data_IF_340857738718
#
_entry.id   IF_340857738718
#
_cell.length_a   1.000
_cell.length_b   1.000
_cell.length_c   1.000
_cell.angle_alpha   90.00
_cell.angle_beta   90.00
_cell.angle_gamma   90.00
#
_symmetry.space_group_name_H-M   'P 1'
#
loop_
_entity.id
_entity.type
_entity.pdbx_description
1 polymer ?
#
# COMPACT_ATOMS: atom_id res chain seq x y z
N UNK A 1 -5.75 24.25 16.20
CA UNK A 1 -6.32 23.20 17.35
C UNK A 1 -6.11 21.99 16.79
N UNK A 2 -5.76 21.03 17.72
CA UNK A 2 -4.94 19.11 17.32
C UNK A 2 -6.34 18.74 16.77
N UNK A 3 -6.59 18.11 15.85
CA UNK A 3 -7.11 16.92 15.54
C UNK A 3 -6.97 15.43 15.74
N UNK A 4 -7.81 14.73 16.07
CA UNK A 4 -7.66 13.13 16.27
C UNK A 4 -8.35 12.31 14.65
N UNK A 5 -6.97 11.80 14.62
CA UNK A 5 -7.04 10.84 13.25
C UNK A 5 -7.19 9.39 13.53
N UNK A 6 -7.89 9.24 13.27
CA UNK A 6 -8.06 7.60 13.05
C UNK A 6 -7.91 6.60 11.40
N UNK A 7 -6.87 6.50 11.07
CA UNK A 7 -6.92 5.53 9.69
C UNK A 7 -7.47 4.19 10.09
N UNK A 8 -8.74 3.74 9.62
CA UNK A 8 -8.99 2.44 9.31
C UNK A 8 -9.01 1.72 8.47
N UNK A 9 -7.82 0.92 7.95
CA UNK A 9 -7.03 -0.24 7.19
C UNK A 9 -7.84 -1.33 7.59
N UNK A 10 -9.52 -1.27 5.94
CA UNK A 10 -10.58 -2.11 5.97
C UNK A 10 -10.12 -3.18 5.05
N UNK A 11 -9.23 -3.17 4.06
CA UNK A 11 -8.52 -4.50 3.16
C UNK A 11 -7.69 -4.01 2.49
N UNK A 12 -6.67 -5.12 2.55
CA UNK A 12 -5.43 -5.26 2.20
C UNK A 12 -5.48 -6.73 1.01
N UNK A 13 -4.39 -6.45 0.22
CA UNK A 13 -4.18 -7.77 -0.59
C UNK A 13 -4.13 -8.98 0.18
N UNK A 14 -4.44 -9.99 -0.44
CA UNK A 14 -4.29 -11.12 0.08
C UNK A 14 -3.50 -11.95 0.32
N UNK A 15 -1.98 -11.95 -1.07
CA UNK A 15 -0.84 -11.81 -0.84
C UNK A 15 0.13 -10.92 -0.18
N UNK A 16 -0.46 -10.19 0.51
CA UNK A 16 0.40 -9.10 1.73
C UNK A 16 1.20 -10.79 2.42
N UNK A 17 2.77 -10.22 2.45
CA UNK A 17 3.28 -11.06 3.31
C UNK A 17 3.10 -10.96 4.59
N UNK A 18 2.71 -12.39 5.40
CA UNK A 18 2.43 -12.59 7.02
C UNK A 18 4.14 -11.68 7.57
N UNK A 19 3.29 -10.78 8.60
CA UNK A 19 4.20 -10.52 9.65
C UNK A 19 4.58 -9.13 9.27
N UNK A 20 4.65 -8.88 8.01
CA UNK A 20 5.12 -7.64 7.32
C UNK A 20 4.15 -6.33 8.81
N UNK A 21 4.91 -5.09 8.73
CA UNK A 21 4.49 -3.96 9.47
C UNK A 21 3.86 -3.28 8.53
N UNK A 22 2.82 -2.29 8.54
CA UNK A 22 1.85 -1.39 7.47
C UNK A 22 2.59 0.06 8.37
N UNK A 23 2.66 1.00 7.84
CA UNK A 23 2.70 2.32 8.01
C UNK A 23 2.12 3.21 7.38
N UNK A 24 1.92 4.71 7.61
CA UNK A 24 1.00 5.26 6.89
C UNK A 24 2.90 6.71 7.02
N UNK A 25 2.86 7.09 5.82
CA UNK A 25 4.01 8.12 5.49
C UNK A 25 3.51 9.44 4.79
N UNK A 26 3.25 10.48 4.96
CA UNK A 26 2.78 11.59 4.46
C UNK A 26 3.29 13.07 5.51
N UNK A 27 2.48 13.93 4.98
CA UNK A 27 2.64 15.41 5.60
C UNK A 27 3.27 15.91 7.33
N UNK A 28 2.40 14.96 7.60
CA UNK A 28 2.37 14.66 9.64
C UNK A 28 3.39 14.15 9.88
N UNK A 29 4.38 13.80 9.07
CA UNK A 29 5.60 12.97 9.57
C UNK A 29 6.47 13.11 8.44
N UNK A 30 6.93 14.10 7.43
CA UNK A 30 8.02 14.28 6.99
C UNK A 30 8.03 13.05 5.37
N UNK A 31 7.02 12.76 5.26
CA UNK A 31 7.44 11.50 4.41
C UNK A 31 8.40 10.62 4.85
N UNK A 32 8.40 10.38 6.34
CA UNK A 32 9.32 9.40 6.71
C UNK A 32 8.58 7.68 6.84
N UNK A 33 8.86 6.91 5.75
CA UNK A 33 8.99 5.49 6.28
C UNK A 33 9.42 4.86 6.99
N UNK A 34 8.46 3.52 7.49
CA UNK A 34 8.93 2.67 8.48
C UNK A 34 8.75 3.67 10.29
N UNK A 35 7.95 4.70 10.32
CA UNK A 35 7.91 5.22 11.43
C UNK A 35 7.18 4.52 12.42
N UNK A 36 7.81 4.07 13.48
CA UNK A 36 7.11 2.87 14.59
C UNK A 36 5.86 3.99 14.98
N UNK A 37 6.06 5.32 15.36
CA UNK A 37 4.91 6.18 15.60
C UNK A 37 3.61 5.98 14.88
N UNK A 38 3.58 6.21 13.71
CA UNK A 38 3.14 5.71 12.23
C UNK A 38 2.90 4.64 11.97
N UNK A 39 2.99 2.95 12.89
CA UNK A 39 2.54 1.90 12.36
C UNK A 39 1.20 1.41 12.71
N UNK A 40 0.33 0.93 11.52
CA UNK A 40 -0.70 0.30 11.93
C UNK A 40 -0.67 -0.80 13.05
N UNK A 41 -1.51 -0.66 13.98
CA UNK A 41 -1.77 -1.87 14.97
C UNK A 41 -2.60 -2.83 14.48
N UNK A 42 -2.90 -4.51 14.64
CA UNK A 42 -3.91 -5.24 14.52
C UNK A 42 -5.21 -5.34 15.39
N UNK A 43 -5.95 -5.11 14.96
CA UNK A 43 -7.32 -5.16 16.07
C UNK A 43 -7.85 -6.78 15.75
N UNK A 44 -8.99 -7.01 17.18
CA UNK A 44 -9.12 -8.02 17.46
C UNK A 44 -9.90 -8.55 16.48
N UNK A 45 -10.79 -8.16 15.89
CA UNK A 45 -11.64 -7.86 13.98
C UNK A 45 -10.61 -8.15 12.98
N UNK A 46 -9.10 -8.33 13.06
CA UNK A 46 -8.17 -8.60 12.25
C UNK A 46 -8.02 -7.39 11.09
N UNK A 47 -8.74 -6.45 11.36
CA UNK A 47 -8.22 -5.07 10.56
C UNK A 47 -7.24 -4.51 11.25
N UNK A 48 -6.90 -3.25 10.65
CA UNK A 48 -5.84 -2.40 10.71
C UNK A 48 -5.91 -1.02 11.30
N UNK A 49 -5.58 -0.34 12.60
CA UNK A 49 -5.87 0.98 12.92
C UNK A 49 -4.33 1.76 13.21
N UNK A 50 -4.41 3.14 12.55
CA UNK A 50 -3.76 3.96 13.27
C UNK A 50 -4.38 5.02 14.21
N UNK A 51 -3.66 5.85 14.97
CA UNK A 51 -3.89 6.65 15.44
C UNK A 51 -3.11 7.88 15.78
N UNK A 52 -3.30 9.20 15.21
CA UNK A 52 -2.52 9.96 16.17
C UNK A 52 -3.23 11.61 15.77
N UNK A 53 -2.54 12.63 16.19
CA UNK A 53 -2.79 13.93 16.20
C UNK A 53 -2.09 14.66 15.67
N UNK A 54 -2.84 15.79 14.78
CA UNK A 54 -2.64 16.67 13.82
C UNK A 54 -3.23 17.85 13.73
N UNK A 55 -2.23 19.44 13.74
CA UNK A 55 -3.07 20.70 13.46
C UNK A 55 -3.43 20.65 12.24
N UNK A 56 -3.08 19.86 11.15
CA UNK A 56 -3.03 20.05 9.83
C UNK A 56 -4.41 20.26 9.38
N UNK A 57 -5.16 21.11 8.53
CA UNK A 57 -6.10 21.43 7.46
C UNK A 57 -6.43 19.71 6.68
N UNK A 58 -5.10 19.57 6.21
CA UNK A 58 -5.20 18.63 4.81
C UNK A 58 -4.26 17.42 5.42
N UNK A 59 -4.42 16.50 5.33
CA UNK A 59 -3.06 15.46 5.54
C UNK A 59 -3.62 14.95 3.83
N UNK A 60 -1.95 14.55 3.77
CA UNK A 60 -1.73 13.65 2.42
C UNK A 60 -0.55 12.78 2.74
N UNK A 61 -1.18 11.40 2.07
CA UNK A 61 -0.14 10.04 2.97
C UNK A 61 -0.22 9.26 1.94
N UNK A 62 0.76 8.39 2.03
CA UNK A 62 0.33 6.60 1.16
C UNK A 62 1.06 5.67 2.40
N UNK A 63 0.44 4.72 2.26
CA UNK A 63 0.56 3.41 3.22
C UNK A 63 1.85 2.56 2.29
N UNK A 64 2.79 2.10 3.25
CA UNK A 64 4.28 1.30 2.82
C UNK A 64 4.16 0.24 3.84
N UNK A 65 5.34 -0.76 3.72
CA UNK A 65 5.41 -1.73 4.59
C UNK A 65 7.71 -1.71 4.89
N UNK A 66 7.73 -0.26 4.90
CA UNK A 66 8.45 -0.14 5.86
C UNK A 66 9.82 1.13 4.93
N UNK A 67 9.66 0.37 3.60
CA UNK A 67 9.95 1.79 2.39
C UNK A 67 9.18 2.26 1.47
N UNK A 68 9.81 2.78 0.30
CA UNK A 68 8.77 3.53 -0.74
C UNK A 68 8.81 2.14 -2.07
N UNK A 69 9.99 1.20 -1.91
CA UNK A 69 9.77 0.09 -2.74
C UNK A 69 8.97 -0.95 -2.64
N UNK A 70 8.32 -1.16 -1.39
CA UNK A 70 6.96 -1.35 -0.48
C UNK A 70 5.80 -0.96 -0.59
N UNK A 71 5.54 0.42 -1.29
CA UNK A 71 4.59 0.95 -1.10
C UNK A 71 3.70 0.56 -1.88
N UNK A 72 2.15 1.09 -0.99
CA UNK A 72 0.90 0.69 -1.90
C UNK A 72 0.92 0.99 -3.75
N UNK A 73 0.16 0.25 -4.03
CA UNK A 73 -0.14 0.54 -5.55
C UNK A 73 -1.84 0.64 -6.32
N UNK A 74 -2.22 0.62 -6.80
CA UNK A 74 -3.10 1.09 -7.73
C UNK A 74 -3.09 -0.93 -8.22
N UNK A 75 -4.60 -0.85 -8.75
CA UNK A 75 -5.10 -2.28 -9.35
C UNK A 75 -4.29 -3.52 -10.10
N UNK A 76 -3.15 -2.42 -10.72
CA UNK A 76 -1.79 -2.97 -11.19
C UNK A 76 -0.54 -3.36 -10.83
N UNK A 77 -0.47 -2.80 -9.61
CA UNK A 77 0.30 -2.60 -8.52
C UNK A 77 1.48 -1.32 -9.67
N UNK A 78 1.14 -0.42 -9.82
CA UNK A 78 1.46 0.86 -9.98
C UNK A 78 1.70 1.52 -8.95
N UNK A 79 2.86 2.91 -9.29
CA UNK A 79 2.25 3.50 -8.64
C UNK A 79 1.08 4.97 -8.27
N UNK A 80 0.37 4.34 -6.93
CA UNK A 80 -0.81 5.06 -7.17
C UNK A 80 -0.43 6.68 -7.03
N UNK A 81 -1.35 7.46 -6.99
CA UNK A 81 -1.70 8.90 -6.50
C UNK A 81 -1.82 9.02 -4.41
N UNK A 82 -1.06 9.75 -4.54
CA UNK A 82 -1.36 10.66 -2.72
C UNK A 82 -2.62 10.45 -2.32
N UNK A 83 -3.15 9.99 -1.08
CA UNK A 83 -4.25 10.10 -0.87
C UNK A 83 -4.57 12.08 -0.23
N UNK A 84 -5.19 12.41 -0.56
CA UNK A 84 -5.59 13.97 0.15
C UNK A 84 -6.45 13.94 1.18
N UNK A 85 -6.70 14.11 1.66
CA UNK A 85 -7.92 14.33 2.82
C UNK A 85 -8.19 15.71 3.73
N UNK A 86 -9.42 16.55 3.76
CA UNK A 86 -9.35 17.73 4.41
C UNK A 86 -9.90 16.98 5.35
N UNK A 87 -9.77 17.47 6.85
CA UNK A 87 -9.82 17.19 8.18
C UNK A 87 -10.76 18.23 8.74
N UNK A 88 -12.67 17.87 9.47
CA UNK A 88 -13.38 18.65 9.63
C UNK A 88 -13.34 18.21 11.09
N UNK A 89 -14.22 19.19 11.83
CA UNK A 89 -14.20 18.33 13.33
C UNK A 89 -12.63 18.08 14.02
N UNK A 90 -12.81 18.24 15.26
CA UNK A 90 -12.07 17.52 16.43
C UNK A 90 -11.74 15.84 16.04
N UNK A 91 -12.48 15.21 15.10
CA UNK A 91 -12.34 13.63 15.21
C UNK A 91 -12.39 13.02 13.75
N UNK A 92 -11.36 12.47 13.25
CA UNK A 92 -11.77 12.23 11.76
C UNK A 92 -11.21 10.50 11.68
N UNK A 93 -12.31 10.07 10.96
CA UNK A 93 -12.27 8.58 10.85
C UNK A 93 -11.98 8.47 9.43
N UNK A 94 -10.72 7.78 8.78
CA UNK A 94 -11.00 7.95 7.37
C UNK A 94 -10.50 6.49 7.23
N UNK A 95 -11.15 5.71 6.32
CA UNK A 95 -10.87 4.38 5.77
C UNK A 95 -10.13 4.14 4.90
N UNK A 96 -9.70 3.09 4.56
CA UNK A 96 -7.89 2.69 3.99
C UNK A 96 -7.98 1.70 3.08
N UNK A 97 -8.41 1.33 1.87
CA UNK A 97 -8.04 0.19 1.32
C UNK A 97 -7.06 0.35 0.30
N UNK A 98 -5.95 -1.17 0.68
CA UNK A 98 -4.78 -1.05 -0.21
C UNK A 98 -5.49 -2.11 -1.45
N UNK A 99 -4.96 -1.82 -2.70
CA UNK A 99 -5.50 -2.42 -3.85
C UNK A 99 -4.43 -3.94 -4.03
N UNK A 100 -2.92 -3.16 -4.15
CA UNK A 100 -1.98 -3.82 -4.06
C UNK A 100 -0.68 -3.40 -3.27
N UNK A 101 0.43 -4.18 -4.07
CA UNK A 101 1.98 -3.70 -3.30
C UNK A 101 2.74 -2.88 -4.91
N UNK A 102 3.56 -2.34 -4.89
CA UNK A 102 4.11 -1.87 -6.04
C UNK A 102 5.47 -2.99 -6.67
N UNK A 103 5.95 -3.75 -5.05
CA UNK A 103 7.38 -4.90 -5.41
C UNK A 103 6.27 -5.90 -6.07
N UNK A 104 4.92 -5.66 -6.37
CA UNK A 104 4.47 -7.18 -6.86
C UNK A 104 4.42 -7.26 -7.94
N UNK A 105 4.26 -5.28 -8.72
CA UNK A 105 5.11 -5.91 -10.38
C UNK A 105 6.24 -6.24 -11.01
N UNK A 106 7.25 -6.38 -9.69
CA UNK A 106 8.30 -6.50 -9.87
C UNK A 106 8.71 -7.96 -9.86
N UNK A 107 8.13 -8.65 -9.19
CA UNK A 107 7.75 -10.39 -9.45
C UNK A 107 7.05 -10.65 -10.69
N UNK A 108 6.30 -10.15 -10.59
CA UNK A 108 5.51 -10.92 -12.05
C UNK A 108 6.46 -10.50 -13.23
N UNK A 109 6.69 -9.33 -12.98
CA UNK A 109 7.94 -9.21 -14.23
C UNK A 109 9.07 -10.36 -14.26
N UNK A 110 9.65 -10.33 -12.86
CA UNK A 110 10.88 -11.52 -12.64
C UNK A 110 10.19 -12.82 -12.69
N UNK A 111 8.96 -13.24 -12.83
CA UNK A 111 8.07 -14.60 -12.80
C UNK A 111 7.99 -15.15 -14.52
N UNK A 112 7.68 -13.57 -14.93
CA UNK A 112 7.23 -13.67 -16.54
C UNK A 112 8.67 -14.37 -17.73
N UNK A 113 10.03 -14.28 -16.68
CA UNK A 113 11.37 -14.80 -17.35
C UNK A 113 11.72 -16.24 -16.22
N UNK A 114 10.89 -16.91 -15.46
CA UNK A 114 11.81 -18.38 -15.28
C UNK A 114 11.03 -19.64 -15.51
N UNK A 115 11.37 -20.59 -16.23
CA UNK A 115 11.51 -22.10 -16.61
C UNK A 115 10.92 -22.73 -17.14
N UNK A 116 9.22 -22.21 -17.22
CA UNK A 116 8.51 -23.60 -18.15
C UNK A 116 7.65 -23.11 -19.30
N UNK A 117 7.82 -21.69 -19.58
CA UNK A 117 8.16 -21.51 -21.28
C UNK A 117 8.94 -22.74 -22.04
N UNK A 118 7.87 -23.39 -22.13
CA UNK A 118 7.61 -24.67 -23.59
C UNK A 118 7.63 -23.84 -24.78
N UNK A 119 8.32 -23.77 -25.61
CA UNK A 119 8.41 -23.00 -26.95
C UNK A 119 8.04 -24.43 -27.88
N UNK A 120 6.22 -24.65 -27.71
CA UNK A 120 5.71 -25.11 -28.68
C UNK A 120 6.24 -24.09 -30.18
N UNK A 121 7.69 -24.45 -30.30
CA UNK A 121 7.69 -23.99 -31.73
C UNK A 121 6.51 -24.78 -33.33
N UNK A 122 5.31 -23.86 -33.20
CA UNK A 122 4.37 -24.85 -34.43
C UNK A 122 5.20 -24.64 -35.60
N UNK A 123 5.81 -25.31 -35.64
CA UNK A 123 6.60 -26.25 -37.35
C UNK A 123 5.94 -25.56 -38.08
N UNK A 124 5.35 -24.29 -38.94
CA UNK A 124 5.30 -24.00 -39.95
C UNK A 124 5.97 -24.38 -41.61
N UNK A 125 6.50 -25.66 -41.37
CA UNK A 125 6.55 -26.22 -42.50
C UNK A 125 5.34 -26.21 -43.73
N UNK A 126 5.38 -25.29 -44.51
CA UNK A 126 5.24 -25.83 -45.94
C UNK A 126 5.97 -24.85 -46.96
N UNK A 127 6.95 -24.84 -47.31
CA UNK A 127 7.45 -24.43 -48.96
C UNK A 127 6.28 -25.66 -49.34
N UNK A 128 5.78 -24.70 -50.38
CA UNK A 128 5.86 -24.61 -51.95
C UNK A 128 5.20 -23.60 -52.20
#
# INVERSE_FOLDING_TARGET
MMKQIHLHMQSIPIYTPAGHSLFAAGNFNNWKTGDEHFRFKKNADGTFSLRFETDLSVIEFRCNRGNWQLAEGDEYAKPNPVRSVLLSGDKNIIPVHISSWIDFADEHLQHTASENVLVIAHDFLSRN
#
